data_IF_292810591746
#
_entry.id   IF_292810591746
#
_cell.length_a   1.000
_cell.length_b   1.000
_cell.length_c   1.000
_cell.angle_alpha   90.00
_cell.angle_beta   90.00
_cell.angle_gamma   90.00
#
_symmetry.space_group_name_H-M   'P 1'
#
loop_
_entity.id
_entity.type
_entity.pdbx_description
1 polymer ?
#
# COMPACT_ATOMS: atom_id res chain seq x y z
N UNK A 1 -14.44 0.05 -7.04
CA UNK A 1 -13.71 0.15 -5.50
C UNK A 1 -13.13 1.73 -4.87
N UNK A 2 -13.68 1.04 -3.86
CA UNK A 2 -13.06 2.75 -3.05
C UNK A 2 -11.68 2.48 -2.13
N UNK A 3 -11.09 3.09 -2.38
CA UNK A 3 -9.58 2.78 -1.88
C UNK A 3 -8.54 3.83 -1.78
N UNK A 4 -7.83 3.44 -0.61
CA UNK A 4 -6.68 4.50 -0.06
C UNK A 4 -5.39 3.60 -0.39
N UNK A 5 -4.29 4.57 -1.04
CA UNK A 5 -2.90 3.81 -0.82
C UNK A 5 -2.05 4.56 -0.06
N UNK A 6 -1.35 3.64 0.45
CA UNK A 6 -0.15 4.24 1.22
C UNK A 6 1.24 3.53 0.79
N UNK A 7 2.17 4.54 1.07
CA UNK A 7 3.51 4.38 0.45
C UNK A 7 4.50 4.91 1.70
N UNK A 8 5.41 3.82 1.85
CA UNK A 8 6.55 4.61 2.93
C UNK A 8 7.25 6.17 2.91
N UNK A 9 7.15 6.21 3.74
CA UNK A 9 7.90 7.69 3.95
C UNK A 9 9.52 7.48 4.31
N UNK A 10 10.28 7.69 2.92
CA UNK A 10 11.75 7.82 2.91
C UNK A 10 12.23 8.21 4.48
N UNK A 11 11.95 9.36 4.74
CA UNK A 11 12.30 9.68 5.96
C UNK A 11 12.03 9.55 7.22
N UNK A 12 10.76 8.44 7.45
CA UNK A 12 10.25 7.87 8.56
C UNK A 12 11.18 6.27 8.50
N UNK A 13 11.58 5.73 7.65
CA UNK A 13 11.95 4.32 7.44
C UNK A 13 13.70 4.06 7.83
N UNK A 14 13.68 4.02 8.95
CA UNK A 14 14.91 3.76 9.94
C UNK A 14 15.47 2.64 10.18
N UNK A 15 14.49 1.75 9.35
CA UNK A 15 14.80 0.11 9.53
C UNK A 15 15.38 -0.03 7.69
N UNK A 16 14.84 0.68 7.28
CA UNK A 16 15.47 0.76 5.51
C UNK A 16 14.27 -0.83 5.01
N UNK A 17 13.00 -0.54 5.18
CA UNK A 17 12.42 -1.63 4.98
C UNK A 17 11.57 -1.25 3.45
N UNK A 18 11.75 -0.26 3.14
CA UNK A 18 11.10 0.56 1.60
C UNK A 18 11.49 -0.42 0.36
N UNK A 19 10.42 -0.98 -0.46
CA UNK A 19 10.62 -2.16 -1.46
C UNK A 19 11.13 -3.42 -0.88
N UNK A 20 10.93 -3.69 0.39
CA UNK A 20 11.58 -4.79 0.95
C UNK A 20 9.57 -5.93 0.67
N UNK A 21 10.39 -7.32 0.45
CA UNK A 21 8.72 -8.14 0.40
C UNK A 21 8.08 -8.14 1.75
N UNK A 22 7.45 -9.20 2.07
CA UNK A 22 6.90 -9.04 3.54
C UNK A 22 7.48 -9.88 4.64
N UNK A 23 7.96 -11.04 3.69
CA UNK A 23 8.84 -11.51 4.72
C UNK A 23 10.50 -10.84 5.14
N UNK A 24 11.12 -10.30 4.32
CA UNK A 24 12.02 -9.67 4.79
C UNK A 24 11.44 -8.04 5.46
N UNK A 25 10.64 -7.58 5.50
CA UNK A 25 10.25 -6.41 6.59
C UNK A 25 9.36 -7.58 7.53
N UNK A 26 8.93 -8.41 7.91
CA UNK A 26 8.91 -9.00 9.56
C UNK A 26 10.28 -9.57 10.11
N UNK A 27 10.91 -9.90 9.18
CA UNK A 27 12.30 -10.39 9.68
C UNK A 27 13.51 -9.21 10.02
N UNK A 28 13.09 -7.85 9.49
CA UNK A 28 14.11 -6.68 9.34
C UNK A 28 13.59 -5.94 10.19
N UNK A 29 11.75 -5.78 10.29
CA UNK A 29 11.24 -5.27 11.72
C UNK A 29 10.50 -5.19 12.70
N UNK A 30 9.78 -6.59 13.00
CA UNK A 30 9.29 -7.10 13.64
C UNK A 30 7.64 -7.02 13.32
N UNK A 31 7.41 -6.12 12.22
CA UNK A 31 5.86 -5.76 11.17
C UNK A 31 6.10 -4.76 10.40
N UNK A 32 4.42 -4.53 9.69
CA UNK A 32 4.46 -3.95 8.95
C UNK A 32 3.69 -2.81 9.30
N UNK A 33 4.89 -1.42 9.54
CA UNK A 33 4.77 -0.47 11.08
C UNK A 33 3.63 0.62 9.66
N UNK A 34 2.57 1.21 10.35
CA UNK A 34 1.06 2.21 9.79
C UNK A 34 2.39 3.62 9.92
N UNK A 35 3.07 3.77 10.59
CA UNK A 35 3.59 5.13 11.18
C UNK A 35 4.50 5.53 10.76
N UNK A 36 5.19 4.96 9.90
CA UNK A 36 6.07 4.85 8.28
C UNK A 36 5.46 5.39 7.50
N UNK A 37 4.29 4.97 7.02
CA UNK A 37 3.51 4.88 6.00
C UNK A 37 2.81 6.57 5.85
N UNK A 38 2.43 6.97 4.46
CA UNK A 38 2.02 8.29 3.73
C UNK A 38 1.04 7.92 3.07
N UNK A 39 -0.24 8.70 3.17
CA UNK A 39 -1.49 7.76 2.06
C UNK A 39 -1.11 9.27 1.42
N UNK A 40 -0.98 8.21 -0.13
CA UNK A 40 -0.67 8.82 -1.48
C UNK A 40 -1.88 9.17 -2.27
N UNK A 41 -3.50 8.79 -2.23
CA UNK A 41 -4.27 8.29 -2.88
C UNK A 41 -5.51 7.93 -1.71
N UNK A 42 -6.57 8.33 -2.55
CA UNK A 42 -7.81 8.12 -1.45
C UNK A 42 -9.17 8.57 -2.36
N UNK A 43 -9.69 7.59 -3.21
CA UNK A 43 -10.79 7.64 -4.16
C UNK A 43 -11.38 6.56 -4.67
N UNK A 44 -12.48 6.14 -5.36
CA UNK A 44 -12.97 5.49 -5.77
C UNK A 44 -12.42 5.56 -7.65
N UNK A 45 -11.93 4.03 -7.84
CA UNK A 45 -11.18 3.52 -9.16
C UNK A 45 -12.25 2.66 -9.58
N UNK A 46 -12.19 2.50 -10.80
CA UNK A 46 -12.44 1.44 -11.72
C UNK A 46 -12.09 0.26 -11.65
N UNK A 47 -11.29 -0.16 -10.76
CA UNK A 47 -10.56 -1.70 -10.65
C UNK A 47 -11.39 -3.15 -10.22
N UNK A 48 -11.50 -3.85 -10.70
CA UNK A 48 -12.23 -4.60 -10.01
C UNK A 48 -11.85 -5.35 -9.14
N UNK A 49 -10.19 -5.47 -8.78
CA UNK A 49 -9.54 -6.68 -7.85
C UNK A 49 -8.14 -5.67 -7.89
N UNK A 50 -7.57 -6.18 -7.07
CA UNK A 50 -5.78 -5.90 -6.89
C UNK A 50 -4.76 -5.77 -8.10
N UNK A 51 -5.08 -6.54 -8.96
CA UNK A 51 -4.20 -6.60 -10.30
C UNK A 51 -4.26 -5.61 -11.05
N UNK A 52 -6.23 -4.91 -10.99
CA UNK A 52 -6.38 -3.91 -11.90
C UNK A 52 -5.53 -2.66 -10.94
N UNK A 53 -5.47 -2.10 -9.91
CA UNK A 53 -4.96 -1.77 -9.01
C UNK A 53 -3.27 -1.33 -9.20
N UNK A 54 -2.94 -2.48 -9.50
CA UNK A 54 -1.53 -2.29 -9.92
C UNK A 54 -0.77 -1.70 -11.22
N UNK A 55 -2.13 -2.16 -12.04
CA UNK A 55 -1.86 -1.80 -13.43
C UNK A 55 -2.36 -0.43 -13.42
N UNK A 56 -3.05 0.53 -12.89
CA UNK A 56 -3.48 1.09 -13.16
C UNK A 56 -2.53 2.45 -12.28
N UNK A 57 -1.91 1.71 -11.50
CA UNK A 57 -1.25 2.94 -10.60
C UNK A 57 0.37 2.76 -11.35
N UNK A 58 0.49 1.96 -12.14
CA UNK A 58 1.62 1.46 -12.83
C UNK A 58 1.76 2.64 -14.42
N UNK A 59 0.36 2.05 -14.56
CA UNK A 59 0.47 2.41 -16.35
C UNK A 59 -0.19 3.73 -16.57
N UNK A 60 -1.47 3.73 -15.90
CA UNK A 60 -2.62 4.82 -16.29
C UNK A 60 -2.69 5.54 -14.81
N UNK A 61 -1.95 6.18 -14.42
CA UNK A 61 -2.16 6.78 -13.17
C UNK A 61 -2.72 8.29 -12.80
N UNK A 62 -3.54 7.77 -12.17
CA UNK A 62 -4.60 9.05 -12.25
C UNK A 62 -3.92 10.39 -11.64
N UNK A 63 -4.84 11.78 -11.81
CA UNK A 63 -4.24 12.43 -11.81
C UNK A 63 -3.92 12.86 -9.96
N UNK A 64 -4.59 12.90 -9.43
CA UNK A 64 -4.35 12.88 -8.29
C UNK A 64 -3.64 12.00 -7.18
N UNK A 65 -2.99 11.05 -7.80
CA UNK A 65 -2.29 9.95 -7.26
C UNK A 65 -0.69 10.85 -6.70
N UNK A 66 -0.21 11.18 -5.82
CA UNK A 66 0.87 12.06 -5.32
C UNK A 66 2.25 11.25 -4.96
N UNK A 67 2.08 9.77 -5.45
CA UNK A 67 2.97 8.86 -5.22
C UNK A 67 4.04 8.49 -6.28
N UNK A 68 4.78 7.40 -6.04
CA UNK A 68 5.87 6.39 -7.01
C UNK A 68 4.60 5.54 -7.65
N UNK A 69 5.20 5.41 -8.89
CA UNK A 69 4.43 3.61 -9.07
C UNK A 69 4.20 3.03 -8.20
N UNK A 70 2.89 2.34 -7.86
CA UNK A 70 2.65 1.00 -7.44
C UNK A 70 3.90 0.20 -7.03
N UNK A 71 4.29 -0.36 -6.14
CA UNK A 71 5.24 -1.41 -5.99
C UNK A 71 5.40 -1.91 -4.56
N UNK A 72 6.38 -3.13 -4.70
CA UNK A 72 6.67 -3.52 -3.12
C UNK A 72 6.71 -3.31 -2.26
N UNK A 73 6.05 -3.65 -0.75
CA UNK A 73 6.25 -2.67 0.53
C UNK A 73 4.88 -1.75 0.29
N UNK A 74 3.78 -1.51 -0.92
CA UNK A 74 3.10 -0.40 -0.88
C UNK A 74 1.88 -0.98 -0.08
N UNK A 75 0.81 -0.39 0.56
CA UNK A 75 -0.11 -0.74 0.95
C UNK A 75 -0.96 -0.59 0.67
N UNK A 76 -2.29 -1.29 -0.36
CA UNK A 76 -3.91 -0.67 -0.42
C UNK A 76 -4.65 -1.20 0.21
N UNK A 77 -5.77 -0.02 0.56
CA UNK A 77 -6.77 -0.10 1.25
C UNK A 77 -8.00 -0.34 0.87
N UNK A 78 -8.76 -1.66 0.97
CA UNK A 78 -9.96 -1.52 -0.19
C UNK A 78 -11.43 -1.03 1.20
N UNK A 79 -11.64 -0.30 0.93
CA UNK A 79 -12.90 0.25 1.71
C UNK A 79 -14.26 -0.38 1.44
N UNK A 80 -14.76 -0.85 0.55
CA UNK A 80 -15.91 -1.41 0.36
C UNK A 80 -15.74 -2.94 -0.16
N UNK A 81 -16.59 -3.46 -0.37
CA UNK A 81 -17.22 -5.04 -0.91
C UNK A 81 -17.03 -5.89 -0.02
N UNK A 82 -16.98 -7.27 -0.52
CA UNK A 82 -16.70 -8.20 0.37
C UNK A 82 -15.61 -8.31 1.08
N UNK A 83 -14.13 -7.50 0.15
CA UNK A 83 -12.77 -7.94 0.39
C UNK A 83 -12.08 -6.53 1.07
N UNK A 84 -13.21 -6.10 1.98
CA UNK A 84 -12.37 -4.71 2.84
C UNK A 84 -11.46 -5.35 3.24
N UNK A 85 -10.53 -4.57 3.69
CA UNK A 85 -9.23 -4.79 4.11
C UNK A 85 -8.00 -4.10 4.47
N UNK A 86 -6.58 -4.10 4.08
CA UNK A 86 -5.53 -4.05 3.71
C UNK A 86 -4.58 -5.10 3.55
N UNK A 87 -4.21 -4.76 2.25
CA UNK A 87 -2.74 -5.73 1.28
C UNK A 87 -1.87 -5.14 1.30
N UNK A 88 -0.72 -5.71 1.61
CA UNK A 88 0.63 -5.22 1.39
C UNK A 88 1.02 -5.86 -0.03
N UNK A 89 1.33 -4.96 -0.90
CA UNK A 89 2.21 -5.27 -2.11
C UNK A 89 3.10 -6.27 -1.99
N UNK A 90 3.32 -7.25 -2.53
CA UNK A 90 4.23 -8.41 -2.03
C UNK A 90 5.18 -8.55 -3.38
N UNK A 91 6.34 -9.10 -3.49
CA UNK A 91 7.20 -9.50 -4.52
C UNK A 91 6.04 -10.52 -5.54
N UNK A 92 5.38 -11.17 -4.84
CA UNK A 92 4.16 -11.97 -5.93
C UNK A 92 2.66 -11.49 -5.14
N UNK A 93 2.01 -11.20 -5.87
CA UNK A 93 0.85 -10.67 -5.76
C UNK A 93 0.46 -9.69 -4.16
N UNK A 94 -0.51 -9.75 -3.45
CA UNK A 94 -1.29 -9.22 -2.00
C UNK A 94 -1.14 -10.11 -1.67
N UNK A 95 -0.75 -9.61 0.00
CA UNK A 95 -1.15 -10.36 1.12
C UNK A 95 -1.56 -9.72 1.76
N UNK A 96 -2.77 -10.14 2.37
CA UNK A 96 -3.56 -9.20 3.61
C UNK A 96 -2.99 -9.28 4.95
N UNK A 97 -3.30 -8.26 5.27
CA UNK A 97 -2.34 -7.43 6.52
C UNK A 97 -2.88 -7.09 7.71
N UNK A 98 -2.99 -7.05 8.97
CA UNK A 98 -3.32 -5.88 9.85
C UNK A 98 -2.55 -5.08 9.60
N UNK A 99 -3.86 -3.07 9.45
CA UNK A 99 -3.12 -1.97 9.13
C UNK A 99 -3.66 -1.18 9.68
N UNK A 100 -2.91 -0.21 11.02
CA UNK A 100 -3.80 0.59 11.86
C UNK A 100 -4.17 1.59 10.51
N UNK A 101 -4.50 1.96 10.08
CA UNK A 101 -4.47 3.22 9.04
C UNK A 101 -4.78 4.78 9.92
N UNK A 102 -5.34 4.73 11.12
CA UNK A 102 -5.37 6.06 12.05
C UNK A 102 -3.85 5.93 12.36
N UNK A 103 -2.72 5.25 12.20
CA UNK A 103 -1.06 5.51 12.43
C UNK A 103 -0.37 5.94 11.84
N UNK A 104 -0.95 6.26 10.30
CA UNK A 104 -0.50 6.28 9.18
C UNK A 104 -0.51 7.76 8.50
N UNK A 105 0.50 8.75 7.96
CA UNK A 105 0.09 9.95 8.07
C UNK A 105 -0.88 10.31 6.74
N UNK A 106 -2.10 11.16 7.23
CA UNK A 106 -3.34 11.35 5.90
C UNK A 106 -2.53 12.41 4.88
#
# INVERSE_FOLDING_TARGET
MNIRIYQIDMDKDTKSVKFENLEDTLNIAGQVNPAIYSQVYANVCDCNNLEDVFFKFNVEKPIDFTGHSLSVSDVVEILDGENKGAYFCDSLGFKKIDFDTSAACA
#
